data_IF_729621034792
#
_entry.id   IF_729621034792
#
_cell.length_a   1.000
_cell.length_b   1.000
_cell.length_c   1.000
_cell.angle_alpha   90.00
_cell.angle_beta   90.00
_cell.angle_gamma   90.00
#
_symmetry.space_group_name_H-M   'P 1'
#
loop_
_entity.id
_entity.type
_entity.pdbx_description
1 polymer ?
#
# COMPACT_ATOMS: atom_id res chain seq x y z
N UNK A 1 -12.84 29.19 14.47
CA UNK A 1 -12.60 28.46 15.33
C UNK A 1 -12.89 27.18 14.12
N UNK A 2 -11.63 27.14 13.41
CA UNK A 2 -11.25 26.04 12.33
C UNK A 2 -11.49 24.55 12.84
N UNK A 3 -12.66 24.05 13.12
CA UNK A 3 -12.45 22.75 13.08
C UNK A 3 -11.61 22.30 11.76
N UNK A 4 -10.56 21.81 12.70
CA UNK A 4 -9.27 20.69 11.49
C UNK A 4 -9.92 19.33 11.04
N UNK A 5 -10.52 19.30 10.06
CA UNK A 5 -10.70 18.33 9.15
C UNK A 5 -9.75 17.59 8.68
N UNK A 6 -9.36 16.45 9.59
CA UNK A 6 -8.27 15.34 10.05
C UNK A 6 -8.48 14.72 8.13
N UNK A 7 -7.81 15.52 7.30
CA UNK A 7 -7.44 14.73 5.63
C UNK A 7 -7.64 12.74 5.94
N UNK A 8 -8.23 12.58 5.25
CA UNK A 8 -8.86 10.78 5.29
C UNK A 8 -6.88 10.68 5.08
N UNK A 9 -6.47 9.61 5.63
CA UNK A 9 -5.25 8.93 5.56
C UNK A 9 -4.85 8.69 3.84
N UNK A 10 -4.12 9.03 3.38
CA UNK A 10 -3.66 8.78 1.49
C UNK A 10 -3.67 7.32 1.62
N UNK A 11 -4.33 6.69 0.36
CA UNK A 11 -4.10 5.53 0.47
C UNK A 11 -2.83 4.93 0.50
N UNK A 12 -2.31 3.86 0.61
CA UNK A 12 -1.20 3.67 0.98
C UNK A 12 -1.42 2.06 1.03
N UNK A 13 -0.86 0.59 -0.08
CA UNK A 13 -0.89 -0.65 -0.26
C UNK A 13 0.56 -0.87 -0.81
N UNK A 14 0.83 -2.37 0.09
CA UNK A 14 1.85 -3.09 -0.29
C UNK A 14 1.29 -4.00 -0.59
N UNK A 15 1.83 -4.39 -1.68
CA UNK A 15 1.58 -6.01 -1.83
C UNK A 15 2.55 -7.28 -1.94
N UNK A 16 2.52 -8.32 -1.63
CA UNK A 16 3.60 -9.13 -1.07
C UNK A 16 3.32 -10.51 -1.66
N UNK A 17 3.81 -11.34 -2.42
CA UNK A 17 3.73 -12.11 -3.30
C UNK A 17 4.45 -13.41 -1.81
N UNK A 18 3.72 -14.12 -1.55
CA UNK A 18 3.44 -15.20 -0.78
C UNK A 18 2.88 -16.33 -1.14
N UNK A 19 3.53 -17.48 -0.60
CA UNK A 19 2.79 -19.25 -0.73
C UNK A 19 1.74 -19.09 -0.21
N UNK A 20 0.55 -19.27 -1.10
CA UNK A 20 -0.68 -19.39 -0.50
C UNK A 20 -0.23 -20.93 0.75
N UNK A 21 -1.44 -20.59 1.43
CA UNK A 21 -1.68 -21.82 2.71
C UNK A 21 -2.40 -22.86 1.63
N UNK A 22 -2.19 -23.57 1.08
CA UNK A 22 -2.75 -24.66 0.55
C UNK A 22 -3.23 -25.91 1.81
N UNK A 23 -5.12 -25.82 1.40
CA UNK A 23 -5.39 -27.16 1.89
C UNK A 23 -5.84 -26.18 3.22
N UNK A 24 -5.29 -25.19 3.75
CA UNK A 24 -6.30 -24.89 5.30
C UNK A 24 -7.58 -24.20 4.96
N UNK A 25 -8.61 -24.39 5.96
CA UNK A 25 -9.91 -23.79 6.19
C UNK A 25 -9.93 -22.76 7.42
N UNK A 26 -8.59 -22.91 8.34
CA UNK A 26 -8.34 -21.85 9.38
C UNK A 26 -8.43 -20.62 8.32
N UNK A 27 -9.44 -20.43 9.27
CA UNK A 27 -9.67 -18.38 9.10
C UNK A 27 -8.74 -17.33 9.80
N UNK A 28 -8.20 -17.89 10.81
CA UNK A 28 -6.91 -17.56 11.20
C UNK A 28 -5.40 -17.41 10.59
N UNK A 29 -5.51 -18.50 9.94
CA UNK A 29 -4.65 -18.93 8.74
C UNK A 29 -4.66 -18.01 7.86
N UNK A 30 -6.04 -17.85 7.06
CA UNK A 30 -5.70 -17.27 5.94
C UNK A 30 -5.90 -15.97 6.07
N UNK A 31 -6.25 -15.33 7.47
CA UNK A 31 -6.27 -14.35 7.68
C UNK A 31 -5.06 -13.42 8.13
N UNK A 32 -4.37 -13.84 8.69
CA UNK A 32 -2.49 -14.16 8.69
C UNK A 32 -1.86 -14.01 7.34
N UNK A 33 -2.05 -14.80 6.47
CA UNK A 33 -1.71 -14.89 4.99
C UNK A 33 -1.87 -13.19 4.75
N UNK A 34 -2.98 -13.23 4.43
CA UNK A 34 -3.83 -11.94 3.65
C UNK A 34 -3.13 -10.70 4.32
N UNK A 35 -3.00 -10.34 5.57
CA UNK A 35 -2.63 -9.63 6.35
C UNK A 35 -1.06 -8.96 5.79
N UNK A 36 -0.13 -10.36 5.67
CA UNK A 36 0.95 -10.32 5.21
C UNK A 36 1.35 -9.99 4.32
N UNK A 37 0.31 -10.24 3.18
CA UNK A 37 0.41 -10.13 1.84
C UNK A 37 0.22 -8.70 1.35
N UNK A 38 -0.89 -8.12 2.42
CA UNK A 38 -0.89 -6.71 2.22
C UNK A 38 0.20 -5.89 2.83
N UNK A 39 1.22 -6.59 3.48
CA UNK A 39 2.23 -5.61 3.92
C UNK A 39 1.69 -4.80 4.96
N UNK A 40 0.32 -5.76 5.76
CA UNK A 40 -0.15 -4.97 7.05
C UNK A 40 0.81 -5.44 7.99
N UNK A 41 1.19 -6.62 8.08
CA UNK A 41 2.25 -7.05 9.34
C UNK A 41 4.03 -7.06 9.32
N UNK A 42 4.29 -6.68 10.17
CA UNK A 42 6.06 -6.88 10.29
C UNK A 42 6.41 -8.33 10.27
N UNK A 43 7.19 -9.22 9.95
CA UNK A 43 7.69 -10.20 10.12
C UNK A 43 8.83 -10.36 11.22
N UNK A 44 9.04 -9.06 11.50
CA UNK A 44 10.05 -8.83 12.44
C UNK A 44 9.54 -8.60 14.53
N UNK A 45 9.32 -9.86 15.04
CA UNK A 45 9.35 -10.31 15.73
C UNK A 45 8.40 -9.11 17.02
N UNK A 46 7.25 -8.86 16.74
CA UNK A 46 6.77 -8.02 18.16
C UNK A 46 4.90 -8.59 18.18
N UNK A 47 4.50 -8.16 19.33
CA UNK A 47 3.37 -8.23 19.37
C UNK A 47 2.23 -7.74 18.65
N UNK A 48 2.49 -6.30 17.84
CA UNK A 48 1.97 -5.98 16.36
C UNK A 48 1.41 -6.21 15.67
N UNK A 49 1.47 -7.33 15.08
CA UNK A 49 1.04 -8.41 14.46
C UNK A 49 -0.49 -9.30 14.60
N UNK A 50 -0.02 -9.50 15.71
CA UNK A 50 -1.57 -10.35 17.04
C UNK A 50 -2.14 -8.92 16.84
N UNK A 51 -2.12 -7.64 17.19
CA UNK A 51 -3.03 -6.76 17.53
C UNK A 51 -3.93 -6.81 16.33
N UNK A 52 -3.32 -6.45 15.28
CA UNK A 52 -4.12 -6.08 13.14
C UNK A 52 -5.16 -7.39 13.64
N UNK A 53 -4.27 -8.66 13.87
CA UNK A 53 -5.19 -9.67 13.23
C UNK A 53 -6.51 -10.04 14.83
N UNK A 54 -6.06 -9.64 15.63
CA UNK A 54 -7.15 -9.65 16.53
C UNK A 54 -8.50 -8.41 16.35
N UNK A 55 -8.11 -7.33 16.30
CA UNK A 55 -9.05 -6.78 15.39
C UNK A 55 -10.21 -6.73 14.34
N UNK A 56 -8.96 -7.34 13.73
CA UNK A 56 -9.67 -7.93 11.95
C UNK A 56 -11.01 -8.68 12.48
N UNK A 57 -10.10 -9.85 13.25
CA UNK A 57 -10.89 -11.55 13.59
C UNK A 57 -12.17 -10.95 14.49
N UNK A 58 -11.58 -10.55 15.67
CA UNK A 58 -12.76 -10.29 17.03
C UNK A 58 -13.75 -8.91 16.78
N UNK A 59 -13.52 -8.17 15.74
CA UNK A 59 -14.61 -6.73 15.73
C UNK A 59 -14.68 -7.01 13.89
N UNK A 60 -14.06 -6.77 12.92
CA UNK A 60 -14.83 -6.31 11.53
C UNK A 60 -14.88 -8.27 10.88
N UNK A 61 -14.64 -9.11 11.35
CA UNK A 61 -15.28 -10.31 11.17
C UNK A 61 -16.26 -10.84 11.46
N UNK A 62 -16.44 -10.27 12.57
CA UNK A 62 -17.57 -11.32 13.50
C UNK A 62 -18.72 -10.25 13.58
N UNK A 63 -18.68 -9.30 12.73
CA UNK A 63 -20.03 -8.15 12.98
C UNK A 63 -19.41 -7.15 12.22
N UNK A 64 -19.54 -7.05 10.64
CA UNK A 64 -18.89 -6.83 9.27
C UNK A 64 -19.58 -5.46 8.93
N UNK A 65 -20.78 -5.32 9.11
CA UNK A 65 -21.60 -4.21 9.02
C UNK A 65 -22.14 -2.82 10.21
N UNK A 66 -21.15 -3.13 11.23
CA UNK A 66 -20.87 -2.48 12.65
C UNK A 66 -20.07 -1.79 12.55
N UNK A 67 -20.38 -0.40 12.75
CA UNK A 67 -19.53 0.85 12.73
C UNK A 67 -18.71 0.71 14.40
N UNK A 68 -17.45 0.45 14.11
CA UNK A 68 -16.73 0.39 15.77
C UNK A 68 -16.23 1.84 16.17
N UNK A 69 -16.39 2.65 17.35
CA UNK A 69 -15.37 3.58 17.71
C UNK A 69 -14.42 2.98 18.65
N UNK A 70 -13.04 3.81 18.71
CA UNK A 70 -12.04 3.69 19.12
C UNK A 70 -11.86 2.64 20.42
N UNK A 71 -13.28 2.90 21.76
CA UNK A 71 -13.39 2.28 23.08
C UNK A 71 -13.79 1.57 22.80
N UNK A 72 -14.90 1.20 21.93
CA UNK A 72 -15.51 -0.13 21.63
C UNK A 72 -14.39 -1.52 21.11
N UNK A 73 -13.69 -0.89 20.09
CA UNK A 73 -12.83 -1.62 19.99
C UNK A 73 -11.40 -2.43 20.97
N UNK A 74 -11.34 -0.83 21.59
CA UNK A 74 -10.60 -1.09 23.20
C UNK A 74 -10.98 -2.54 24.06
N UNK A 75 -12.50 -1.84 24.37
CA UNK A 75 -12.55 -3.36 25.19
C UNK A 75 -13.13 -4.61 24.35
N UNK A 76 -13.37 -4.60 23.38
CA UNK A 76 -13.59 -6.01 22.23
C UNK A 76 -12.52 -6.90 22.36
N UNK A 77 -11.70 -5.88 21.94
CA UNK A 77 -10.45 -6.99 21.89
C UNK A 77 -8.93 -6.45 22.89
N UNK A 78 -9.25 -5.87 24.09
CA UNK A 78 -8.26 -5.70 25.15
C UNK A 78 -7.30 -5.05 24.30
N UNK A 79 -7.01 -3.81 23.87
CA UNK A 79 -5.95 -3.23 23.59
C UNK A 79 -6.21 -1.69 23.99
N UNK A 80 -4.82 -0.80 24.27
CA UNK A 80 -4.72 0.24 24.09
C UNK A 80 -5.18 1.05 23.57
N UNK A 81 -5.77 2.26 23.90
CA UNK A 81 -6.24 3.26 22.63
C UNK A 81 -5.33 3.77 21.61
N UNK A 82 -3.99 3.48 21.95
CA UNK A 82 -2.91 3.65 21.32
C UNK A 82 -2.62 3.04 20.46
N UNK A 83 -2.93 1.81 20.93
CA UNK A 83 -2.35 0.28 19.99
C UNK A 83 -3.81 0.32 19.08
N UNK A 84 -5.20 1.19 19.39
CA UNK A 84 -6.12 0.99 18.15
C UNK A 84 -6.11 2.22 16.99
N UNK A 85 -5.82 2.89 17.55
CA UNK A 85 -5.64 4.28 16.82
C UNK A 85 -4.27 4.01 15.81
N UNK A 86 -3.45 3.15 16.18
CA UNK A 86 -2.18 3.06 15.02
C UNK A 86 -2.65 1.91 14.21
N UNK A 87 -3.06 0.84 14.57
CA UNK A 87 -4.00 -0.09 13.66
C UNK A 87 -4.77 0.19 12.45
N UNK A 88 -5.56 1.16 13.28
CA UNK A 88 -7.07 1.73 12.37
C UNK A 88 -6.15 2.90 11.32
N UNK A 89 -5.09 3.48 11.62
CA UNK A 89 -4.63 3.93 10.46
C UNK A 89 -4.27 3.34 9.60
N UNK A 90 -3.32 2.27 9.38
CA UNK A 90 -2.98 0.97 8.67
C UNK A 90 -3.74 0.23 8.02
N UNK A 91 -5.03 0.64 8.97
CA UNK A 91 -6.22 -0.24 8.32
C UNK A 91 -7.33 0.76 7.06
N UNK A 92 -7.18 1.72 7.25
CA UNK A 92 -7.46 3.40 6.39
C UNK A 92 -7.00 3.17 5.14
N UNK A 93 -5.36 3.55 5.50
CA UNK A 93 -4.42 3.81 4.53
C UNK A 93 -4.38 2.67 3.65
N UNK A 94 -4.65 1.09 3.98
CA UNK A 94 -5.14 0.24 3.04
C UNK A 94 -5.80 0.09 2.21
N UNK A 95 -6.54 0.85 2.68
CA UNK A 95 -8.31 0.89 2.10
C UNK A 95 -9.13 0.09 2.62
N UNK A 96 -8.92 -1.12 3.54
CA UNK A 96 -9.94 -1.81 4.00
C UNK A 96 -10.84 -1.34 4.96
N UNK A 97 -10.44 -0.25 5.79
CA UNK A 97 -11.21 0.51 6.42
C UNK A 97 -11.93 1.91 6.39
N UNK A 98 -12.49 2.15 6.40
CA UNK A 98 -13.59 3.98 6.09
C UNK A 98 -13.66 4.17 7.75
N UNK A 99 -14.00 5.28 7.64
CA UNK A 99 -14.49 6.33 8.52
C UNK A 99 -15.17 6.99 8.17
N UNK A 100 -16.70 6.70 9.26
CA UNK A 100 -17.85 7.56 8.98
C UNK A 100 -18.41 8.40 10.34
N UNK A 101 -18.14 9.39 10.15
CA UNK A 101 -19.01 10.82 10.96
C UNK A 101 -20.27 10.11 11.16
N UNK A 102 -20.33 10.16 12.71
CA UNK A 102 -21.69 9.61 12.87
C UNK A 102 -22.32 11.09 14.25
N UNK A 103 -22.40 12.32 13.47
CA UNK A 103 -22.69 13.45 14.48
C UNK A 103 -21.69 13.88 15.15
N UNK A 104 -21.42 13.72 16.12
CA UNK A 104 -20.12 13.93 16.65
C UNK A 104 -18.68 12.63 16.73
N UNK A 105 -18.96 11.43 16.54
CA UNK A 105 -17.81 10.34 16.31
C UNK A 105 -17.81 9.54 15.31
N UNK A 106 -16.68 9.05 15.15
CA UNK A 106 -15.55 8.63 13.89
C UNK A 106 -15.83 6.86 14.50
N UNK A 107 -16.97 6.69 13.80
CA UNK A 107 -16.47 4.89 13.51
C UNK A 107 -16.23 4.53 12.16
N UNK A 108 -15.19 3.61 12.88
CA UNK A 108 -14.71 2.50 11.67
C UNK A 108 -15.08 1.26 11.30
N UNK A 109 -15.53 1.32 9.99
CA UNK A 109 -16.71 0.46 9.23
C UNK A 109 -15.49 -0.43 8.17
N UNK A 110 -16.09 -1.78 8.09
CA UNK A 110 -15.07 -2.54 6.85
C UNK A 110 -15.93 -1.96 5.67
N UNK A 111 -15.10 -1.39 4.93
CA UNK A 111 -15.48 -1.29 3.58
C UNK A 111 -16.12 -2.29 2.71
N UNK A 112 -17.33 -1.73 2.31
CA UNK A 112 -18.45 -2.80 1.52
C UNK A 112 -19.15 -3.50 1.98
N UNK A 113 -18.84 -3.45 3.54
CA UNK A 113 -19.89 -4.70 4.42
C UNK A 113 -19.16 -5.84 4.76
N UNK A 114 -18.20 -6.22 3.96
CA UNK A 114 -17.43 -7.28 3.92
C UNK A 114 -16.00 -7.80 3.63
N UNK A 115 -15.51 -8.68 3.67
CA UNK A 115 -14.48 -8.54 3.52
C UNK A 115 -13.68 -8.96 1.68
N UNK A 116 -14.83 -9.42 1.19
CA UNK A 116 -14.67 -9.59 -0.29
C UNK A 116 -15.49 -8.48 -0.85
N UNK A 117 -15.77 -7.65 -0.25
CA UNK A 117 -16.11 -5.89 -0.92
C UNK A 117 -15.13 -4.91 -0.45
N UNK A 118 -14.08 -5.34 0.37
CA UNK A 118 -13.36 -4.38 0.76
C UNK A 118 -12.42 -4.65 0.22
N UNK A 119 -11.70 -6.20 0.29
CA UNK A 119 -11.12 -6.54 -0.81
C UNK A 119 -10.99 -6.00 -2.79
N UNK A 120 -12.17 -6.26 -2.84
CA UNK A 120 -12.87 -6.03 -4.33
C UNK A 120 -12.43 -3.97 -4.61
N UNK A 121 -12.70 -3.53 -3.30
CA UNK A 121 -12.65 -1.97 -3.40
C UNK A 121 -11.32 -1.34 -3.29
N UNK A 122 -10.32 -2.33 -2.72
CA UNK A 122 -9.07 -1.91 -2.62
C UNK A 122 -8.18 -2.13 -3.92
N UNK A 123 -8.66 -3.48 -4.35
CA UNK A 123 -8.40 -3.68 -5.86
C UNK A 123 -8.90 -2.61 -7.09
N UNK A 124 -9.80 -2.25 -6.83
CA UNK A 124 -10.53 -1.12 -7.82
C UNK A 124 -9.41 0.26 -7.66
N UNK A 125 -9.18 0.46 -6.40
CA UNK A 125 -8.79 1.77 -5.96
C UNK A 125 -7.22 1.78 -6.72
N UNK A 126 -6.44 0.71 -6.05
CA UNK A 126 -5.39 0.39 -6.75
C UNK A 126 -4.61 0.24 -7.99
N UNK A 127 -6.00 -0.67 -8.73
CA UNK A 127 -5.81 -0.67 -10.52
C UNK A 127 -6.14 0.96 -10.81
N UNK A 128 -6.96 1.83 -10.39
CA UNK A 128 -7.53 2.76 -10.86
C UNK A 128 -5.87 4.52 -10.35
N UNK A 129 -4.91 3.87 -9.53
CA UNK A 129 -4.49 4.60 -9.27
C UNK A 129 -2.82 4.10 -9.95
N UNK A 130 -2.50 2.71 -9.93
CA UNK A 130 -1.78 2.23 -10.93
C UNK A 130 -1.71 2.62 -13.03
N UNK A 131 -3.44 2.98 -13.21
CA UNK A 131 -3.38 3.24 -14.46
C UNK A 131 -3.63 4.98 -14.64
N UNK A 132 -3.58 5.53 -13.49
CA UNK A 132 -3.04 6.87 -13.84
C UNK A 132 -1.83 7.03 -14.02
N UNK A 133 -1.08 6.34 -12.91
CA UNK A 133 0.41 6.19 -13.28
C UNK A 133 1.11 6.07 -14.56
N UNK A 134 0.44 5.03 -14.61
CA UNK A 134 0.63 4.44 -16.32
C UNK A 134 0.90 5.11 -17.19
N UNK A 135 -0.69 6.28 -17.32
CA UNK A 135 -0.70 6.93 -18.31
C UNK A 135 0.15 7.98 -18.35
N UNK A 136 0.61 8.58 -17.03
CA UNK A 136 1.58 9.44 -17.03
C UNK A 136 2.83 9.28 -17.27
N UNK A 137 2.94 8.30 -17.23
CA UNK A 137 4.66 7.78 -17.35
C UNK A 137 4.59 7.66 -18.92
N UNK A 138 3.40 6.63 -19.85
CA UNK A 138 3.06 6.74 -21.19
C UNK A 138 3.90 7.85 -21.68
N UNK A 139 2.79 9.50 -21.36
CA UNK A 139 3.01 10.54 -22.00
C UNK A 139 4.79 10.97 -21.75
N UNK A 140 4.97 10.88 -20.79
CA UNK A 140 6.64 11.44 -20.43
C UNK A 140 7.69 10.29 -21.26
N UNK A 141 7.44 9.19 -21.70
CA UNK A 141 7.71 8.37 -22.49
C UNK A 141 7.71 8.20 -24.28
N UNK A 142 8.20 9.11 -25.18
CA UNK A 142 7.70 8.34 -25.97
C UNK A 142 7.89 7.20 -26.13
N UNK A 143 6.72 6.77 -26.98
CA UNK A 143 6.68 4.75 -27.18
C UNK A 143 7.97 4.70 -28.02
N UNK A 144 9.23 4.02 -28.00
CA UNK A 144 10.00 3.59 -28.60
C UNK A 144 9.07 2.29 -29.83
N UNK A 145 9.36 2.33 -30.95
CA UNK A 145 8.99 1.54 -31.87
C UNK A 145 9.47 0.37 -31.72
N UNK A 146 10.57 0.33 -30.92
CA UNK A 146 11.55 -1.00 -30.70
C UNK A 146 11.26 -1.52 -29.62
N UNK A 147 10.13 -2.07 -29.14
CA UNK A 147 10.14 -3.62 -27.84
C UNK A 147 10.88 -4.15 -28.15
N UNK A 148 12.03 -4.66 -27.94
CA UNK A 148 12.87 -5.34 -27.60
C UNK A 148 12.24 -6.20 -25.74
N UNK A 149 11.88 -7.52 -26.53
CA UNK A 149 11.13 -8.23 -25.49
C UNK A 149 12.75 -9.10 -25.29
N UNK A 150 12.91 -8.70 -23.74
CA UNK A 150 14.04 -9.21 -22.88
C UNK A 150 13.74 -10.68 -22.01
N UNK A 151 13.78 -11.71 -22.92
CA UNK A 151 13.66 -12.44 -21.97
C UNK A 151 14.59 -12.30 -20.78
N UNK A 152 13.90 -11.99 -19.62
CA UNK A 152 14.44 -11.70 -18.28
C UNK A 152 14.36 -13.55 -17.99
N UNK A 153 15.76 -13.80 -17.48
CA UNK A 153 15.99 -14.80 -16.84
C UNK A 153 15.44 -14.75 -15.38
N UNK A 154 13.93 -15.54 -15.25
CA UNK A 154 13.15 -15.19 -14.00
C UNK A 154 14.04 -15.49 -12.69
N UNK A 155 14.50 -14.31 -12.34
CA UNK A 155 14.84 -15.13 -10.82
C UNK A 155 13.90 -15.01 -9.96
N UNK A 156 13.46 -15.88 -9.53
CA UNK A 156 12.60 -16.69 -8.44
C UNK A 156 12.59 -15.48 -7.18
N UNK A 157 12.45 -13.94 -7.11
CA UNK A 157 12.73 -13.12 -6.33
C UNK A 157 10.85 -13.21 -5.94
N UNK A 158 10.19 -13.09 -4.41
CA UNK A 158 9.07 -12.79 -4.73
C UNK A 158 8.72 -11.06 -5.11
N UNK A 159 7.27 -10.87 -5.16
CA UNK A 159 6.88 -9.87 -6.35
C UNK A 159 6.79 -9.05 -5.13
N UNK A 160 7.22 -7.27 -4.87
CA UNK A 160 6.29 -6.65 -3.42
C UNK A 160 6.54 -5.62 -4.95
N UNK A 161 5.46 -4.71 -4.34
CA UNK A 161 4.39 -3.23 -4.98
C UNK A 161 4.10 -3.09 -3.68
N UNK A 162 4.76 -1.38 -3.83
CA UNK A 162 3.53 -0.57 -3.08
C UNK A 162 2.59 0.40 -4.08
N UNK A 163 1.93 0.73 -3.54
CA UNK A 163 0.88 1.38 -4.34
C UNK A 163 0.56 2.62 -3.64
N UNK A 164 0.68 3.97 -3.59
CA UNK A 164 -0.33 5.03 -2.52
C UNK A 164 -0.48 6.42 -3.63
N UNK A 165 -2.11 6.81 -3.16
CA UNK A 165 -2.95 7.62 -3.99
C UNK A 165 -1.79 9.03 -4.19
N UNK A 166 -1.59 9.15 -5.10
CA UNK A 166 -0.95 10.61 -5.66
C UNK A 166 -1.23 11.71 -5.09
N UNK A 167 -0.05 12.26 -4.36
CA UNK A 167 -0.31 13.55 -3.66
C UNK A 167 -0.60 14.51 -4.95
N UNK A 168 -0.45 15.78 -4.50
CA UNK A 168 -0.17 17.30 -5.47
C UNK A 168 1.16 17.03 -6.27
N UNK A 169 1.54 16.77 -7.32
CA UNK A 169 2.65 17.11 -7.93
C UNK A 169 2.77 18.57 -8.87
N UNK A 170 4.18 19.09 -8.02
CA UNK A 170 4.18 20.38 -8.95
C UNK A 170 5.32 19.47 -10.09
N UNK A 171 4.78 19.80 -11.33
CA UNK A 171 5.39 19.75 -12.79
C UNK A 171 7.33 19.04 -13.38
N UNK A 172 8.05 19.83 -11.79
CA UNK A 172 9.07 19.24 -12.32
C UNK A 172 9.00 17.27 -11.60
N UNK A 173 8.51 17.72 -10.86
CA UNK A 173 8.73 16.42 -9.62
C UNK A 173 7.75 15.23 -9.87
N UNK A 174 7.10 15.23 -11.16
CA UNK A 174 6.81 13.80 -11.94
C UNK A 174 7.47 12.52 -11.59
N UNK A 175 8.83 12.37 -12.15
CA UNK A 175 9.43 10.97 -11.40
C UNK A 175 9.47 10.96 -10.06
N UNK A 176 10.00 12.42 -9.08
CA UNK A 176 10.03 11.86 -7.75
C UNK A 176 8.51 11.34 -7.41
N UNK A 177 7.20 11.74 -7.90
CA UNK A 177 6.08 11.17 -7.26
C UNK A 177 6.16 9.66 -7.37
N UNK A 178 6.08 9.41 -8.79
CA UNK A 178 6.26 8.25 -9.38
C UNK A 178 6.84 7.22 -8.11
N UNK A 179 8.11 7.44 -8.14
CA UNK A 179 9.12 6.62 -7.50
C UNK A 179 8.57 6.60 -5.57
N UNK A 180 8.22 7.81 -5.45
CA UNK A 180 7.19 7.58 -4.10
C UNK A 180 6.00 6.49 -3.99
N UNK A 181 5.24 6.90 -5.01
CA UNK A 181 3.93 6.21 -4.81
C UNK A 181 4.46 4.67 -5.27
N UNK A 182 5.01 4.16 -5.69
CA UNK A 182 5.64 3.04 -5.98
C UNK A 182 6.19 2.96 -4.90
N UNK A 183 6.61 3.38 -3.95
CA UNK A 183 7.71 2.87 -2.48
C UNK A 183 8.82 2.64 -3.02
N UNK A 184 9.15 3.14 -4.02
CA UNK A 184 10.64 2.75 -4.30
C UNK A 184 12.09 3.72 -3.47
N UNK A 185 11.27 4.64 -3.30
CA UNK A 185 12.03 6.11 -2.05
C UNK A 185 12.40 5.24 -0.46
N UNK A 186 11.91 4.55 -0.37
CA UNK A 186 11.31 3.67 0.91
C UNK A 186 10.84 4.73 1.84
N UNK A 187 10.61 4.52 3.32
CA UNK A 187 9.98 5.05 4.19
C UNK A 187 10.79 6.28 4.81
N UNK A 188 11.94 6.98 4.72
CA UNK A 188 12.29 7.86 4.77
C UNK A 188 13.36 8.91 3.63
N UNK A 189 13.73 9.94 4.10
CA UNK A 189 14.18 10.81 3.29
C UNK A 189 15.96 10.73 3.69
N UNK A 190 16.13 9.44 2.66
CA UNK A 190 17.28 8.65 3.02
C UNK A 190 18.13 8.87 1.53
N UNK A 191 19.40 9.09 1.29
CA UNK A 191 20.17 9.13 0.17
C UNK A 191 19.71 7.98 -1.20
N UNK A 192 19.27 7.39 -0.65
CA UNK A 192 18.58 6.15 -1.64
C UNK A 192 17.49 6.82 -2.50
N UNK A 193 16.88 7.69 -1.95
CA UNK A 193 15.40 8.17 -2.77
C UNK A 193 15.61 9.16 -4.10
N UNK A 194 17.24 9.90 -3.88
CA UNK A 194 17.26 10.52 -5.43
C UNK A 194 17.88 9.58 -6.22
N UNK A 195 18.89 8.47 -5.56
CA UNK A 195 19.17 7.53 -6.72
C UNK A 195 18.10 6.87 -7.41
N UNK A 196 17.05 6.62 -6.85
CA UNK A 196 15.52 5.70 -7.33
C UNK A 196 15.20 6.71 -8.41
N UNK A 197 15.30 7.69 -8.23
CA UNK A 197 14.49 9.22 -9.27
C UNK A 197 15.48 9.00 -10.02
N UNK A 198 16.94 9.37 -9.92
CA UNK A 198 18.18 9.19 -11.11
C UNK A 198 17.99 8.03 -12.46
N UNK A 199 17.69 6.90 -11.55
CA UNK A 199 17.86 6.01 -12.39
C UNK A 199 16.78 5.56 -13.24
N UNK A 200 15.08 5.65 -12.44
CA UNK A 200 14.13 5.82 -13.35
C UNK A 200 13.89 6.91 -14.52
N UNK A 201 14.83 8.12 -14.31
CA UNK A 201 15.08 9.20 -15.41
C UNK A 201 15.90 8.77 -16.26
N UNK A 202 16.79 8.35 -15.66
CA UNK A 202 18.17 7.88 -17.27
C UNK A 202 17.83 6.74 -17.81
N UNK A 203 16.37 5.57 -16.96
CA UNK A 203 15.87 4.09 -17.86
C UNK A 203 15.01 4.85 -18.95
N UNK A 204 14.37 6.17 -18.37
CA UNK A 204 13.12 6.63 -19.17
C UNK A 204 13.51 7.47 -20.43
N UNK A 205 14.83 8.19 -20.19
CA UNK A 205 15.30 9.02 -21.78
C UNK A 205 16.18 8.02 -22.43
N UNK A 206 16.78 6.51 -22.00
CA UNK A 206 17.14 5.64 -23.07
C UNK A 206 15.84 4.77 -23.61
N UNK A 207 16.56 5.22 -24.76
CA UNK A 207 16.04 4.33 -26.29
C UNK A 207 16.70 2.80 -26.36
N UNK A 208 17.56 2.49 -25.86
CA UNK A 208 17.95 1.02 -25.73
C UNK A 208 18.27 0.36 -24.11
N UNK A 209 18.90 -0.94 -24.29
CA UNK A 209 19.25 -1.18 -23.07
C UNK A 209 20.20 -0.61 -22.40
N UNK A 210 20.59 -0.84 -20.90
CA UNK A 210 21.28 0.04 -20.26
C UNK A 210 22.19 -0.89 -19.15
N UNK A 211 23.32 -0.82 -19.06
CA UNK A 211 23.67 -2.11 -18.50
C UNK A 211 24.20 -1.48 -16.94
N UNK A 212 24.17 -2.25 -15.60
CA UNK A 212 24.22 -1.81 -15.03
C UNK A 212 25.28 -0.71 -14.66
N UNK A 213 26.65 -1.38 -15.01
CA UNK A 213 27.93 -0.28 -15.46
C UNK A 213 27.48 0.84 -16.29
N UNK A 214 27.13 0.81 -17.46
CA UNK A 214 26.89 2.29 -18.15
C UNK A 214 26.07 3.17 -17.30
N UNK A 215 25.00 2.66 -16.64
CA UNK A 215 24.14 3.52 -15.89
C UNK A 215 25.05 3.92 -14.55
N UNK A 216 25.86 3.07 -13.49
CA UNK A 216 27.00 3.70 -12.99
C UNK A 216 27.75 4.89 -12.75
N UNK A 217 28.26 4.77 -14.66
CA UNK A 217 29.05 6.12 -15.13
C UNK A 217 28.25 6.84 -15.55
N UNK A 218 26.95 6.52 -15.69
CA UNK A 218 26.06 8.15 -16.49
C UNK A 218 25.39 8.50 -14.87
N UNK A 219 25.40 8.30 -14.02
CA UNK A 219 24.96 8.71 -12.36
C UNK A 219 25.87 9.23 -11.60
N UNK A 220 27.71 9.18 -12.04
CA UNK A 220 28.29 9.63 -11.26
C UNK A 220 28.78 10.77 -11.46
#
# INVERSE_FOLDING_TARGET
MSLGIRADPVFSLRIVELPMPTGSKDTGVLLDWLLDSMGLVRRSGGDESGALHRIMREAFLTEPLRGWDSKELGDQTGLSNTGIHHQMVKLRECGLVAAQVDGKWHRHVLRGGSMAAAISLVEAQAVAVLGLRASELGEMVEASETRMAIEAEQEETPFSIRISEPGPVESDGRASALVSDLGLAGDSQRPGSALARDILAELCSSHQPITLLALSERLS
#
